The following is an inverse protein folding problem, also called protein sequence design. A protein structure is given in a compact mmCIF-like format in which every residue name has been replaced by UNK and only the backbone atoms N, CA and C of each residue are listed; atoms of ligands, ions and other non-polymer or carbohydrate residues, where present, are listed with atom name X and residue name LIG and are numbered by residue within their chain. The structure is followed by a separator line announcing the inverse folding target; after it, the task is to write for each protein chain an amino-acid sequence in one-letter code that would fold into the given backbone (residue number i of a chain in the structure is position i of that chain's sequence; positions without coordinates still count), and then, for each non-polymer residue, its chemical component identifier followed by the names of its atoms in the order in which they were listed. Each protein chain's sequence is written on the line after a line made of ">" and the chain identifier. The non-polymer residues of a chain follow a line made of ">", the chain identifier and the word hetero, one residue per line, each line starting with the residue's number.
data_IF_609824062401
#
_entry.id   IF_609824062401
#
_cell.length_a   1.000
_cell.length_b   1.000
_cell.length_c   1.000
_cell.angle_alpha   90.00
_cell.angle_beta   90.00
_cell.angle_gamma   90.00
#
_symmetry.space_group_name_H-M   'P 1'
#
loop_
_entity.id
_entity.type
_entity.pdbx_description
1 polymer ?
#
# COMPACT_ATOMS: atom_id res chain seq x y z
N UNK A 1 13.59 8.59 27.00
CA UNK A 1 12.55 9.63 25.87
C UNK A 1 13.17 8.45 24.49
N UNK A 2 12.65 7.54 24.70
CA UNK A 2 13.46 6.67 23.15
C UNK A 2 12.17 5.54 23.09
N UNK A 3 11.84 6.16 21.80
CA UNK A 3 10.50 4.88 20.86
C UNK A 3 10.69 5.09 19.76
N UNK A 4 11.39 4.91 18.86
CA UNK A 4 11.80 4.83 17.46
C UNK A 4 11.90 3.58 17.37
N UNK A 5 11.25 2.61 17.62
CA UNK A 5 11.39 0.98 16.97
C UNK A 5 11.08 1.05 15.48
N UNK A 6 11.37 1.06 14.37
CA UNK A 6 10.66 0.71 13.51
C UNK A 6 9.58 0.23 13.05
N UNK A 7 8.73 0.96 13.81
CA UNK A 7 6.83 1.09 13.02
C UNK A 7 6.42 1.70 11.61
N UNK A 8 6.34 0.73 10.69
CA UNK A 8 5.63 2.45 9.61
C UNK A 8 4.42 2.44 10.16
N UNK A 9 4.36 3.99 9.68
CA UNK A 9 3.42 4.57 9.91
C UNK A 9 2.33 4.61 8.51
N UNK A 10 1.02 4.62 9.00
CA UNK A 10 0.10 5.50 8.33
C UNK A 10 -0.58 6.56 9.06
N UNK A 11 -0.82 7.03 8.33
CA UNK A 11 -1.57 8.27 8.35
C UNK A 11 -3.04 8.64 7.81
N UNK A 12 -3.91 8.57 8.93
CA UNK A 12 -5.40 8.74 8.46
C UNK A 12 -5.75 9.83 8.24
N UNK A 13 -6.45 11.18 7.89
CA UNK A 13 -6.53 12.36 8.27
C UNK A 13 -8.09 12.39 7.78
N UNK A 14 -8.56 12.83 8.89
CA UNK A 14 -10.07 13.25 8.59
C UNK A 14 -10.20 15.53 7.94
N UNK A 15 -10.72 15.10 6.79
CA UNK A 15 -10.82 16.29 6.61
C UNK A 15 -12.37 16.43 6.13
N UNK A 16 -12.88 17.52 6.77
CA UNK A 16 -14.32 18.06 6.08
C UNK A 16 -14.38 18.69 5.08
N UNK A 17 -15.27 17.88 3.81
CA UNK A 17 -14.99 18.95 2.42
C UNK A 17 -15.21 20.19 2.17
N UNK A 18 -15.80 20.94 3.34
CA UNK A 18 -15.92 22.57 3.33
C UNK A 18 -14.62 23.48 3.17
N UNK A 19 -13.27 22.98 3.04
CA UNK A 19 -12.36 23.85 2.93
C UNK A 19 -11.10 23.21 2.20
N UNK A 20 -11.13 22.97 1.21
CA UNK A 20 -9.82 22.94 0.20
C UNK A 20 -9.27 24.22 0.27
N UNK A 21 -9.68 25.36 0.42
CA UNK A 21 -8.90 26.58 -0.09
C UNK A 21 -7.77 26.52 1.50
N UNK A 22 -7.80 26.20 2.78
CA UNK A 22 -6.74 26.15 3.65
C UNK A 22 -5.77 25.26 4.17
N UNK A 23 -5.96 24.42 2.97
CA UNK A 23 -4.83 23.27 3.09
C UNK A 23 -3.67 23.47 2.80
N UNK A 24 -3.20 24.85 2.28
CA UNK A 24 -2.43 25.12 1.49
C UNK A 24 -1.58 26.11 2.19
N UNK A 25 -1.73 26.47 3.69
CA UNK A 25 -0.80 27.15 4.13
C UNK A 25 -0.28 26.55 5.98
N UNK A 26 -0.91 25.61 6.19
CA UNK A 26 -1.16 25.27 7.41
C UNK A 26 -0.67 23.58 8.31
N UNK A 27 0.59 23.01 6.91
CA UNK A 27 1.38 22.51 7.59
C UNK A 27 2.66 23.03 8.00
N UNK A 28 2.99 24.08 7.90
CA UNK A 28 4.29 24.46 8.61
C UNK A 28 4.03 25.66 9.64
N UNK A 29 2.70 25.94 10.36
CA UNK A 29 2.26 26.77 11.66
C UNK A 29 1.97 26.44 12.62
N UNK A 30 1.20 25.13 12.68
CA UNK A 30 -0.07 24.78 13.59
C UNK A 30 0.10 24.22 14.63
N UNK A 31 0.27 24.70 15.84
CA UNK A 31 -0.10 23.90 17.30
C UNK A 31 -1.14 23.55 17.39
N UNK A 32 -2.26 23.88 16.51
CA UNK A 32 -3.54 23.31 16.61
C UNK A 32 -4.29 22.21 15.98
N UNK A 33 -3.31 21.27 14.96
CA UNK A 33 -3.93 20.19 14.48
C UNK A 33 -3.84 18.87 15.87
N UNK A 34 -5.24 18.73 16.13
CA UNK A 34 -5.76 17.80 17.19
C UNK A 34 -5.22 16.12 16.78
N UNK A 35 -3.90 15.96 17.00
CA UNK A 35 -2.96 14.67 16.60
C UNK A 35 -3.90 13.38 17.68
N UNK A 36 -3.79 12.67 17.46
CA UNK A 36 -4.39 11.05 17.97
C UNK A 36 -3.68 9.93 17.35
N UNK A 37 -2.73 9.43 18.31
CA UNK A 37 -1.68 8.31 18.17
C UNK A 37 -2.88 7.47 18.68
N UNK A 38 -2.98 6.09 17.54
CA UNK A 38 -4.17 4.62 17.89
C UNK A 38 -2.86 3.68 17.06
N UNK A 39 -2.16 2.80 18.46
CA UNK A 39 -1.20 2.16 18.93
C UNK A 39 -1.59 1.37 19.87
N UNK A 40 -1.13 -0.40 19.31
CA UNK A 40 -1.78 -1.00 20.89
C UNK A 40 -2.56 -1.76 21.89
N UNK A 41 -2.28 -2.06 22.77
CA UNK A 41 -3.80 -2.66 23.48
C UNK A 41 -3.73 -1.40 24.69
N UNK A 42 -4.92 -1.15 25.05
CA UNK A 42 -4.68 -0.02 25.32
C UNK A 42 -5.20 0.16 27.13
N UNK A 43 -4.52 -0.90 27.44
CA UNK A 43 -4.17 -1.23 28.72
C UNK A 43 -2.78 -0.53 30.06
N UNK A 44 -1.85 0.46 28.77
CA UNK A 44 -0.52 1.18 29.54
C UNK A 44 -0.40 2.40 29.20
N UNK A 45 -1.22 3.90 28.74
CA UNK A 45 -1.57 4.99 28.71
C UNK A 45 -2.55 5.59 28.94
N UNK A 46 -2.63 5.26 30.69
CA UNK A 46 -3.78 6.14 31.76
C UNK A 46 -2.92 7.68 31.88
N UNK A 47 -3.52 9.03 30.68
CA UNK A 47 -2.97 10.01 30.99
C UNK A 47 -2.78 10.81 29.86
N UNK A 48 -2.54 10.68 28.83
CA UNK A 48 -2.09 11.40 27.77
C UNK A 48 -3.52 11.37 26.57
N UNK A 49 -4.00 12.53 26.56
CA UNK A 49 -5.14 13.16 25.77
C UNK A 49 -4.47 12.85 24.55
N UNK A 50 -3.82 12.49 23.76
CA UNK A 50 -3.34 11.96 22.50
C UNK A 50 -4.07 10.66 22.62
N UNK A 51 -3.80 9.74 22.48
CA UNK A 51 -3.84 8.47 22.44
C UNK A 51 -5.71 8.29 22.37
N UNK A 52 -6.05 7.22 21.20
CA UNK A 52 -7.30 6.95 21.04
C UNK A 52 -7.25 5.57 22.44
N UNK A 53 -7.67 5.74 23.14
CA UNK A 53 -8.41 4.85 24.22
C UNK A 53 -9.18 3.79 23.75
N UNK A 54 -8.91 2.69 23.89
CA UNK A 54 -9.63 1.59 23.22
C UNK A 54 -9.86 1.05 22.18
N UNK A 55 -10.74 0.21 21.14
CA UNK A 55 -10.44 0.26 19.97
C UNK A 55 -11.35 1.56 19.02
N UNK A 56 -10.72 1.82 17.96
CA UNK A 56 -11.32 3.10 17.74
C UNK A 56 -13.01 2.35 16.77
N UNK A 57 -13.69 3.16 16.85
CA UNK A 57 -15.37 3.33 15.99
C UNK A 57 -15.52 4.24 15.49
N UNK A 58 -16.95 3.93 14.66
CA UNK A 58 -17.36 5.93 14.05
C UNK A 58 -18.07 5.95 15.38
N UNK A 59 -18.18 5.84 16.34
CA UNK A 59 -18.57 6.65 17.35
C UNK A 59 -17.90 7.58 18.55
N UNK A 60 -16.54 7.45 18.14
CA UNK A 60 -15.87 8.38 18.85
C UNK A 60 -15.74 9.38 18.61
N UNK A 61 -16.05 10.39 19.28
CA UNK A 61 -15.53 12.19 18.87
C UNK A 61 -14.91 12.47 18.25
N UNK A 62 -13.96 12.11 17.57
CA UNK A 62 -13.23 12.62 16.15
C UNK A 62 -14.06 12.80 15.14
N UNK A 63 -15.07 11.12 15.24
CA UNK A 63 -15.46 11.61 13.61
C UNK A 63 -17.01 12.02 13.93
N UNK A 64 -17.51 12.67 15.06
CA UNK A 64 -18.93 13.64 14.85
C UNK A 64 -19.23 14.77 13.78
N UNK A 65 -18.33 14.57 13.01
CA UNK A 65 -18.46 15.69 12.04
C UNK A 65 -18.28 17.10 12.67
N UNK A 66 -18.14 17.38 13.74
CA UNK A 66 -17.97 18.69 14.24
C UNK A 66 -17.00 19.82 13.79
N UNK A 67 -16.90 20.89 13.66
CA UNK A 67 -16.06 21.40 13.11
C UNK A 67 -14.85 21.66 14.12
N UNK A 68 -14.76 21.46 15.31
CA UNK A 68 -13.61 21.26 16.41
C UNK A 68 -13.01 19.78 16.42
N UNK A 69 -13.24 18.73 15.09
CA UNK A 69 -12.50 17.74 14.82
C UNK A 69 -12.40 17.90 13.10
N UNK A 70 -12.52 18.60 12.56
CA UNK A 70 -12.38 18.46 10.86
C UNK A 70 -10.75 18.69 10.75
N UNK A 71 -9.87 18.46 11.94
CA UNK A 71 -8.30 18.51 11.60
C UNK A 71 -7.77 17.59 12.12
N UNK A 72 -8.52 16.45 12.72
CA UNK A 72 -8.29 15.72 13.54
C UNK A 72 -7.27 14.83 12.63
N UNK A 73 -5.94 14.47 13.24
CA UNK A 73 -4.77 13.10 12.54
C UNK A 73 -4.91 12.16 13.43
N UNK A 74 -5.40 10.86 12.58
CA UNK A 74 -5.08 9.85 13.45
C UNK A 74 -3.64 9.24 12.78
N UNK A 75 -2.89 8.60 13.85
CA UNK A 75 -1.73 8.02 13.61
C UNK A 75 -1.63 6.69 14.05
N UNK A 76 -1.14 5.67 13.03
CA UNK A 76 -1.20 4.13 13.27
C UNK A 76 -0.27 3.46 12.51
N UNK A 77 -0.40 2.26 13.46
CA UNK A 77 0.75 1.49 12.53
C UNK A 77 -0.36 -0.05 11.41
N UNK A 78 0.33 -0.33 10.58
CA UNK A 78 -0.15 -1.23 9.47
C UNK A 78 -0.92 -2.43 10.17
N UNK A 79 0.07 -2.68 11.41
CA UNK A 79 -0.23 -3.89 12.29
C UNK A 79 -0.99 -3.45 13.62
N UNK A 80 -0.66 -2.63 13.85
CA UNK A 80 -2.28 -2.13 14.64
C UNK A 80 -3.40 -2.14 14.12
N UNK A 81 -3.65 -1.07 12.98
CA UNK A 81 -5.33 -1.03 12.58
C UNK A 81 -5.00 -2.91 11.37
N UNK A 82 -4.63 -3.50 11.13
CA UNK A 82 -4.90 -5.08 10.76
C UNK A 82 -5.39 -5.87 11.79
N UNK A 83 -4.30 -5.72 13.25
CA UNK A 83 -5.05 -6.58 14.41
C UNK A 83 -6.47 -6.17 14.83
N UNK A 84 -6.63 -5.02 14.51
CA UNK A 84 -7.67 -4.53 15.14
C UNK A 84 -9.11 -4.42 14.11
N UNK A 85 -8.74 -3.90 13.01
CA UNK A 85 -9.64 -3.93 12.19
C UNK A 85 -9.97 -4.60 11.17
N UNK A 86 -8.80 -5.21 10.57
CA UNK A 86 -8.37 -6.27 9.66
C UNK A 86 -9.47 -7.84 9.92
N UNK A 87 -9.12 -8.60 8.61
CA UNK A 87 -9.58 -9.92 9.06
C UNK A 87 -9.46 -11.16 9.72
N UNK A 88 -8.70 -10.71 10.87
CA UNK A 88 -8.34 -11.35 11.92
C UNK A 88 -9.32 -11.05 12.87
N UNK A 89 -10.02 -10.12 13.15
CA UNK A 89 -10.70 -8.64 14.15
C UNK A 89 -12.31 -9.56 13.67
N UNK A 90 -12.78 -8.81 12.25
CA UNK A 90 -13.93 -9.67 11.66
C UNK A 90 -13.79 -11.19 12.20
N UNK A 91 -13.32 -11.93 11.62
CA UNK A 91 -13.07 -13.72 12.23
C UNK A 91 -13.65 -13.62 13.58
N UNK A 92 -12.95 -12.82 14.30
CA UNK A 92 -12.83 -13.81 15.59
C UNK A 92 -14.58 -12.88 16.09
N UNK A 93 -15.28 -11.84 15.44
CA UNK A 93 -16.47 -10.81 16.22
C UNK A 93 -17.36 -12.44 15.54
N UNK A 94 -17.20 -12.74 14.29
CA UNK A 94 -18.19 -13.61 13.43
C UNK A 94 -18.59 -14.74 14.15
N UNK A 95 -17.00 -15.51 14.80
CA UNK A 95 -17.35 -16.48 15.68
C UNK A 95 -17.91 -16.05 17.03
N UNK A 96 -17.97 -14.93 17.55
CA UNK A 96 -18.79 -14.94 19.02
C UNK A 96 -20.59 -14.34 18.29
N UNK A 97 -20.94 -14.56 17.15
CA UNK A 97 -21.94 -14.37 17.01
C UNK A 97 -22.77 -15.25 16.06
N UNK A 98 -21.73 -16.42 16.51
CA UNK A 98 -22.20 -18.26 15.56
C UNK A 98 -22.05 -17.64 14.00
N UNK A 99 -21.77 -16.59 13.24
CA UNK A 99 -21.62 -16.69 11.84
C UNK A 99 -20.40 -17.00 11.43
N UNK A 100 -20.99 -18.01 10.19
CA UNK A 100 -19.44 -18.09 9.21
C UNK A 100 -18.64 -16.73 9.08
N UNK A 101 -17.56 -17.21 8.48
CA UNK A 101 -16.77 -15.66 8.22
C UNK A 101 -15.96 -16.10 6.91
N UNK A 102 -15.96 -15.93 5.58
CA UNK A 102 -15.35 -16.27 4.82
C UNK A 102 -13.89 -15.38 4.72
N UNK A 103 -12.92 -15.74 5.11
CA UNK A 103 -11.25 -15.75 4.81
C UNK A 103 -10.94 -14.96 3.83
N UNK A 104 -11.97 -14.85 2.59
CA UNK A 104 -11.58 -14.50 0.92
C UNK A 104 -12.40 -13.48 0.80
N UNK A 105 -13.31 -12.86 2.51
CA UNK A 105 -14.30 -11.56 1.80
C UNK A 105 -13.70 -10.62 1.19
N UNK A 106 -13.98 -10.01 0.13
CA UNK A 106 -13.55 -8.99 -0.25
C UNK A 106 -14.12 -7.39 0.38
N UNK A 107 -15.02 -7.91 1.35
CA UNK A 107 -15.93 -6.38 2.03
C UNK A 107 -15.98 -6.75 3.51
N UNK A 108 -16.06 -6.17 4.23
CA UNK A 108 -16.21 -6.20 5.37
C UNK A 108 -17.57 -6.08 5.99
N UNK A 109 -18.13 -7.30 6.64
CA UNK A 109 -19.79 -7.45 7.05
C UNK A 109 -19.94 -5.46 7.65
N UNK A 110 -21.71 -5.53 7.31
CA UNK A 110 -21.83 -3.84 7.38
C UNK A 110 -22.76 -3.96 8.53
N UNK A 111 -22.71 -4.84 9.80
CA UNK A 111 -22.90 -4.82 10.97
C UNK A 111 -21.67 -5.00 12.03
N UNK A 112 -20.46 -5.18 11.35
CA UNK A 112 -19.37 -4.88 11.94
C UNK A 112 -19.59 -3.33 12.80
N UNK A 113 -18.99 -3.67 13.82
CA UNK A 113 -19.25 -2.39 14.90
C UNK A 113 -18.41 -1.36 14.58
N UNK A 114 -16.67 -1.95 14.67
CA UNK A 114 -15.51 -1.39 14.61
C UNK A 114 -15.34 -1.06 13.22
N UNK A 115 -16.06 -1.15 12.01
CA UNK A 115 -15.69 -0.66 10.51
C UNK A 115 -15.47 1.02 10.87
N UNK A 116 -14.29 1.03 9.82
CA UNK A 116 -14.06 2.41 10.08
C UNK A 116 -14.50 2.58 8.64
N UNK A 117 -15.28 2.45 7.60
CA UNK A 117 -15.02 2.36 6.17
C UNK A 117 -15.99 3.65 6.12
N UNK A 118 -15.43 4.63 5.30
CA UNK A 118 -15.87 5.73 4.78
C UNK A 118 -15.42 6.98 6.18
N UNK A 119 -14.96 6.76 6.86
CA UNK A 119 -14.77 7.97 8.02
C UNK A 119 -13.42 8.70 7.93
N UNK A 120 -12.65 8.45 6.78
CA UNK A 120 -11.92 9.35 6.22
C UNK A 120 -11.69 10.02 4.93
N UNK A 121 -11.73 11.20 5.14
CA UNK A 121 -11.34 12.07 4.04
C UNK A 121 -10.14 11.84 3.15
N UNK A 122 -8.89 11.66 4.00
CA UNK A 122 -7.52 11.52 3.55
C UNK A 122 -6.93 10.24 3.99
N UNK A 123 -6.68 9.07 3.29
CA UNK A 123 -5.62 8.49 3.97
C UNK A 123 -4.31 8.30 3.57
N UNK A 124 -2.92 8.36 3.95
CA UNK A 124 -2.10 8.31 3.78
C UNK A 124 -1.02 7.02 4.06
N UNK A 125 -0.79 6.74 3.44
CA UNK A 125 0.10 5.16 3.56
C UNK A 125 1.77 5.48 3.37
N UNK A 126 2.44 5.70 4.45
CA UNK A 126 4.03 5.81 4.20
C UNK A 126 4.45 4.45 3.42
N UNK A 127 5.62 4.24 2.99
CA UNK A 127 5.89 3.20 2.69
C UNK A 127 4.82 2.03 1.88
N UNK A 128 3.95 2.03 0.85
CA UNK A 128 3.13 1.79 0.55
C UNK A 128 3.34 0.31 -0.01
N UNK A 129 5.06 0.07 -0.17
CA UNK A 129 5.07 -1.14 -0.58
C UNK A 129 4.45 -2.21 0.15
N UNK A 130 4.58 -1.84 1.63
CA UNK A 130 3.78 -3.10 2.62
C UNK A 130 2.28 -3.70 1.53
N UNK A 131 1.54 -2.60 0.94
CA UNK A 131 0.40 -3.02 0.91
C UNK A 131 0.54 -4.02 -0.36
N UNK A 132 1.28 -4.37 -1.30
CA UNK A 132 1.63 -4.94 -2.31
C UNK A 132 1.45 -6.49 -2.51
N UNK A 133 0.41 -6.75 -1.30
CA UNK A 133 -0.13 -8.38 -1.49
C UNK A 133 -1.41 -8.02 -1.59
N UNK A 134 -2.33 -8.21 -2.15
CA UNK A 134 -3.79 -8.12 -2.25
C UNK A 134 -4.80 -9.22 -1.20
N UNK A 135 -4.09 -10.06 -0.67
CA UNK A 135 -4.39 -11.21 -0.11
C UNK A 135 -4.18 -10.48 1.79
N UNK A 136 -3.03 -10.13 2.05
CA UNK A 136 -2.63 -9.88 2.91
C UNK A 136 -3.67 -9.20 4.01
N UNK A 137 -4.15 -9.41 5.10
CA UNK A 137 -4.52 -9.17 6.50
C UNK A 137 -4.75 -7.25 6.40
N UNK A 138 -3.29 -6.98 5.74
CA UNK A 138 -2.92 -5.46 6.00
C UNK A 138 -3.70 -4.94 4.58
N UNK A 139 -3.40 -5.04 3.69
CA UNK A 139 -3.90 -4.91 2.62
C UNK A 139 -5.51 -4.51 2.69
N UNK A 140 -6.08 -5.86 2.60
CA UNK A 140 -7.60 -6.29 3.50
C UNK A 140 -7.79 -4.87 4.35
N UNK A 141 -7.67 -4.82 5.61
CA UNK A 141 -7.73 -3.67 6.52
C UNK A 141 -7.62 -2.15 6.28
N UNK A 142 -6.68 -1.64 5.20
CA UNK A 142 -6.67 -0.39 4.47
C UNK A 142 -7.69 -0.32 3.37
N UNK A 143 -7.73 -1.21 2.69
CA UNK A 143 -8.46 -1.03 1.59
C UNK A 143 -10.57 -1.28 2.20
N UNK A 144 -10.46 -1.56 3.25
CA UNK A 144 -12.16 -1.20 3.94
C UNK A 144 -12.21 -0.25 4.46
N UNK A 145 -10.89 1.13 4.47
CA UNK A 145 -11.18 2.19 5.28
C UNK A 145 -11.98 2.66 4.12
N UNK A 146 -12.23 2.31 2.48
CA UNK A 146 -12.53 3.37 1.90
C UNK A 146 -12.51 4.82 1.90
N UNK A 147 -11.66 5.35 2.11
CA UNK A 147 -11.01 6.66 2.71
C UNK A 147 -11.48 7.25 1.41
N UNK A 148 -12.51 9.24 1.36
CA UNK A 148 -12.01 9.72 0.45
C UNK A 148 -11.60 9.50 -0.86
N UNK A 149 -9.89 10.01 -0.16
CA UNK A 149 -8.88 10.53 -0.77
C UNK A 149 -7.79 9.10 -0.15
N UNK A 150 -7.18 8.64 -1.11
CA UNK A 150 -5.85 7.76 -0.80
C UNK A 150 -4.81 7.82 -1.50
N UNK A 151 -3.52 8.76 -0.68
CA UNK A 151 -1.99 8.90 -1.13
C UNK A 151 -1.44 7.69 -0.79
N UNK A 152 -0.46 7.28 -1.57
CA UNK A 152 0.65 6.69 -1.64
C UNK A 152 2.00 6.59 -1.41
N UNK A 153 2.43 6.52 -0.28
CA UNK A 153 3.83 7.01 -0.48
C UNK A 153 4.76 5.61 -0.61
N UNK A 154 5.94 5.52 -1.40
CA UNK A 154 6.90 5.26 -1.29
C UNK A 154 7.93 5.18 -2.57
N UNK A 155 9.01 4.82 -2.49
CA UNK A 155 10.49 4.33 -3.00
C UNK A 155 10.19 3.52 -4.13
N UNK A 156 9.88 2.58 -3.73
CA UNK A 156 9.54 1.02 -4.55
C UNK A 156 8.52 0.56 -4.76
N UNK A 157 7.33 1.17 -5.43
CA UNK A 157 6.54 0.69 -5.26
C UNK A 157 6.24 -0.71 -6.19
N UNK A 158 7.18 -1.10 -7.09
CA UNK A 158 7.44 -2.31 -7.59
C UNK A 158 8.51 -3.00 -6.91
N UNK A 159 8.30 -3.72 -6.24
CA UNK A 159 9.88 -4.68 -5.21
C UNK A 159 9.67 -5.75 -5.70
N UNK A 160 8.67 -6.98 -6.17
CA UNK A 160 9.16 -8.03 -6.54
C UNK A 160 8.97 -7.94 -8.16
N UNK A 161 7.90 -7.32 -8.74
CA UNK A 161 6.98 -7.58 -10.28
C UNK A 161 6.50 -6.55 -10.65
N UNK A 162 6.27 -5.97 -11.71
CA UNK A 162 5.21 -5.10 -12.25
C UNK A 162 3.88 -5.28 -11.34
N UNK A 163 3.42 -6.54 -11.54
CA UNK A 163 2.39 -7.51 -10.86
C UNK A 163 2.01 -6.96 -9.97
N UNK A 164 2.84 -6.33 -8.55
CA UNK A 164 2.79 -6.19 -7.46
C UNK A 164 1.87 -4.47 -7.26
N UNK A 165 1.99 -3.54 -8.12
CA UNK A 165 1.14 -2.91 -8.70
C UNK A 165 -0.78 -3.45 -8.31
N UNK A 166 -0.81 -4.68 -8.88
CA UNK A 166 -2.44 -5.05 -8.88
C UNK A 166 -2.88 -4.65 -7.67
N UNK A 167 -2.22 -4.93 -6.66
CA UNK A 167 -2.47 -4.56 -5.07
C UNK A 167 -2.62 -3.28 -4.28
N UNK A 168 -2.69 -2.32 -5.22
CA UNK A 168 -2.86 -1.29 -5.33
C UNK A 168 -4.08 -0.62 -5.84
N UNK A 169 -4.38 -1.18 -7.23
CA UNK A 169 -5.81 -1.01 -7.54
C UNK A 169 -7.06 -0.13 -6.87
N UNK A 170 -7.58 -1.14 -5.91
CA UNK A 170 -8.49 -0.79 -4.65
C UNK A 170 -8.35 0.31 -4.35
N UNK A 171 -6.85 1.20 -3.82
CA UNK A 171 -6.64 2.12 -2.83
C UNK A 171 -6.64 2.73 -3.97
N UNK A 172 -6.15 3.10 -5.32
CA UNK A 172 -5.95 4.17 -6.18
C UNK A 172 -6.90 4.38 -7.28
N UNK A 173 -7.58 3.44 -7.77
CA UNK A 173 -8.34 3.27 -8.87
C UNK A 173 -9.98 3.31 -8.57
N UNK A 174 -11.09 4.27 -9.52
CA UNK A 174 -12.08 3.80 -9.06
C UNK A 174 -12.63 2.45 -9.74
N UNK A 175 -13.90 2.06 -9.55
CA UNK A 175 -14.22 0.70 -10.09
C UNK A 175 -15.61 1.64 -11.07
N UNK A 176 -15.29 1.64 -12.67
CA UNK A 176 -16.04 2.06 -13.62
C UNK A 176 -17.01 1.26 -13.83
N UNK A 177 -17.51 0.03 -13.57
CA UNK A 177 -18.78 -0.51 -13.98
C UNK A 177 -18.98 -1.07 -15.58
N UNK A 178 -18.24 -0.57 -16.09
CA UNK A 178 -18.28 -1.02 -17.66
C UNK A 178 -17.00 -2.30 -17.80
N UNK A 179 -18.04 -3.09 -18.17
CA UNK A 179 -17.94 -4.42 -18.52
C UNK A 179 -17.78 -4.43 -20.02
N UNK A 180 -16.84 -4.01 -20.43
CA UNK A 180 -16.05 -4.34 -22.00
C UNK A 180 -14.55 -4.08 -22.32
N UNK A 181 -13.67 -4.95 -21.65
CA UNK A 181 -12.75 -5.08 -22.56
C UNK A 181 -12.69 -5.59 -23.82
N UNK A 182 -13.77 -5.96 -24.70
CA UNK A 182 -13.96 -6.16 -25.81
C UNK A 182 -14.52 -5.76 -26.60
N UNK A 183 -14.62 -4.00 -26.74
CA UNK A 183 -15.21 -2.88 -27.42
C UNK A 183 -14.02 -2.08 -27.59
N UNK A 184 -13.00 -2.12 -27.11
CA UNK A 184 -11.90 -0.96 -26.81
C UNK A 184 -10.97 -0.71 -27.73
N UNK A 185 -10.69 -0.11 -28.45
CA UNK A 185 -9.14 0.08 -29.31
C UNK A 185 -7.84 0.55 -27.81
N UNK A 186 -7.40 -0.37 -27.73
CA UNK A 186 -6.29 -0.22 -26.61
C UNK A 186 -5.50 0.77 -26.90
N UNK A 187 -4.97 0.60 -28.22
CA UNK A 187 -4.02 1.93 -28.19
C UNK A 187 -4.10 2.89 -28.11
N UNK A 188 -5.80 3.55 -28.95
CA UNK A 188 -6.30 4.36 -28.59
C UNK A 188 -6.22 5.06 -27.01
N UNK A 189 -7.23 4.04 -26.26
CA UNK A 189 -6.93 4.62 -24.77
C UNK A 189 -5.57 4.28 -23.89
N UNK A 190 -4.42 3.83 -24.63
CA UNK A 190 -3.28 4.19 -24.11
C UNK A 190 -2.72 5.32 -24.37
N UNK A 191 -3.70 6.38 -25.17
CA UNK A 191 -3.12 8.06 -25.77
C UNK A 191 -4.02 8.75 -24.86
N UNK A 192 -4.67 8.68 -24.37
CA UNK A 192 -5.84 9.47 -23.55
C UNK A 192 -5.30 10.81 -22.51
N UNK A 193 -5.87 11.64 -23.05
CA UNK A 193 -5.77 13.04 -22.59
C UNK A 193 -6.45 13.51 -21.34
N UNK A 194 -5.74 13.97 -20.45
CA UNK A 194 -6.45 14.11 -18.95
C UNK A 194 -7.57 14.96 -19.40
N UNK A 195 -8.48 14.38 -18.26
CA UNK A 195 -10.12 14.99 -18.41
C UNK A 195 -10.92 13.91 -19.35
N UNK A 196 -10.53 13.53 -20.22
CA UNK A 196 -11.20 12.60 -21.44
C UNK A 196 -12.48 11.15 -20.70
N UNK A 197 -12.88 10.94 -21.28
CA UNK A 197 -13.86 9.43 -20.90
C UNK A 197 -13.47 8.34 -20.99
N UNK A 198 -12.05 8.78 -21.78
CA UNK A 198 -10.98 7.33 -22.05
C UNK A 198 -9.81 7.35 -21.28
N UNK A 199 -9.54 8.83 -20.56
CA UNK A 199 -9.12 8.67 -19.13
C UNK A 199 -9.26 8.23 -17.78
N UNK A 200 -10.52 8.03 -17.98
CA UNK A 200 -11.32 7.88 -16.86
C UNK A 200 -12.03 6.23 -16.57
N UNK A 201 -11.59 5.76 -18.02
CA UNK A 201 -11.41 4.04 -17.88
C UNK A 201 -10.18 3.60 -17.93
N UNK A 202 -9.19 4.11 -18.25
CA UNK A 202 -7.98 4.20 -18.40
C UNK A 202 -7.40 3.51 -17.14
N UNK A 203 -8.07 4.60 -16.15
CA UNK A 203 -7.46 4.73 -14.17
C UNK A 203 -8.54 4.06 -13.99
N UNK A 204 -9.14 3.06 -14.38
CA UNK A 204 -9.96 2.05 -13.62
C UNK A 204 -9.32 0.98 -13.21
N UNK A 205 -10.33 0.28 -11.93
CA UNK A 205 -9.67 -1.35 -11.44
C UNK A 205 -9.65 -2.28 -12.66
N UNK A 206 -10.78 -1.84 -13.56
CA UNK A 206 -11.89 -2.94 -14.50
C UNK A 206 -10.60 -3.01 -15.83
N UNK A 207 -9.71 -1.52 -16.04
CA UNK A 207 -8.92 -1.51 -17.57
C UNK A 207 -7.55 -2.30 -16.64
N UNK A 208 -6.91 -1.87 -15.29
CA UNK A 208 -5.95 -2.71 -14.80
C UNK A 208 -6.19 -4.32 -14.98
N UNK A 209 -6.93 -4.58 -14.22
CA UNK A 209 -7.29 -6.10 -13.80
C UNK A 209 -7.64 -6.78 -15.44
N UNK A 210 -8.31 -6.60 -16.05
CA UNK A 210 -8.87 -7.18 -17.31
C UNK A 210 -7.95 -6.56 -19.04
N UNK A 211 -7.17 -5.36 -18.80
CA UNK A 211 -6.19 -4.97 -20.02
C UNK A 211 -4.96 -4.80 -19.60
N UNK A 212 -4.14 -4.92 -18.36
CA UNK A 212 -3.30 -4.64 -18.06
C UNK A 212 -2.30 -6.02 -17.76
N UNK A 213 -3.68 -6.84 -16.44
CA UNK A 213 -2.75 -7.69 -15.46
C UNK A 213 -3.69 -9.02 -16.40
N UNK A 214 -3.83 -9.22 -17.51
CA UNK A 214 -4.84 -10.09 -17.77
C UNK A 214 -3.79 -11.80 -18.02
N UNK A 215 -4.65 -12.78 -17.75
CA UNK A 215 -3.58 -14.28 -18.32
C UNK A 215 -3.27 -13.78 -19.72
N UNK A 216 -2.01 -14.12 -20.18
CA UNK A 216 -1.82 -14.65 -21.44
C UNK A 216 -1.02 -12.67 -21.94
N UNK A 217 -0.78 -11.91 -20.92
CA UNK A 217 -0.24 -10.53 -21.47
C UNK A 217 1.23 -10.93 -20.96
N UNK A 218 2.44 -10.50 -22.03
CA UNK A 218 3.51 -10.68 -21.29
C UNK A 218 3.97 -9.10 -20.61
N UNK A 219 5.04 -9.76 -19.73
CA UNK A 219 5.44 -8.78 -18.70
C UNK A 219 5.72 -7.10 -19.40
N UNK A 220 6.23 -7.54 -20.94
CA UNK A 220 6.79 -6.21 -20.93
C UNK A 220 5.00 -5.59 -21.86
N UNK A 221 4.24 -6.21 -22.69
CA UNK A 221 2.99 -5.61 -22.86
C UNK A 221 2.42 -5.10 -21.49
N UNK A 222 2.88 -5.85 -20.12
CA UNK A 222 1.89 -5.22 -19.18
C UNK A 222 2.64 -3.55 -18.76
N UNK A 223 4.01 -3.87 -19.20
CA UNK A 223 5.25 -2.92 -18.81
C UNK A 223 4.12 -1.71 -19.70
N UNK A 224 4.57 -1.43 -20.79
CA UNK A 224 3.97 -0.56 -22.06
C UNK A 224 2.31 -0.10 -21.24
N UNK A 225 1.17 -0.97 -21.07
CA UNK A 225 0.05 -0.57 -20.91
C UNK A 225 -0.40 -0.18 -19.66
N UNK A 226 0.76 -0.67 -18.02
CA UNK A 226 1.06 -0.26 -17.03
C UNK A 226 1.63 1.53 -17.32
N UNK A 227 2.55 1.72 -17.68
CA UNK A 227 2.87 3.15 -18.16
C UNK A 227 1.58 3.78 -18.56
N UNK A 228 1.63 3.71 -19.41
CA UNK A 228 0.12 4.59 -19.79
C UNK A 228 -0.58 5.05 -18.61
N UNK A 229 -1.34 4.38 -17.85
CA UNK A 229 -2.25 4.27 -16.75
C UNK A 229 -1.10 5.31 -15.55
N UNK A 230 0.21 4.84 -15.41
CA UNK A 230 1.25 5.81 -13.89
C UNK A 230 1.51 7.11 -14.24
N UNK A 231 1.25 7.36 -15.82
CA UNK A 231 1.78 8.62 -16.12
C UNK A 231 0.28 9.29 -15.50
N UNK A 232 -0.51 9.13 -15.43
CA UNK A 232 -2.00 9.63 -14.61
C UNK A 232 -1.82 9.80 -13.29
N UNK A 233 -1.33 9.38 -12.72
CA UNK A 233 -1.57 8.97 -11.05
C UNK A 233 -0.05 8.43 -10.60
N UNK A 234 0.91 9.10 -10.88
CA UNK A 234 2.23 8.61 -10.21
C UNK A 234 3.47 9.80 -10.60
N UNK A 235 3.57 10.59 -9.33
CA UNK A 235 4.64 12.00 -9.40
C UNK A 235 5.87 10.79 -9.22
N UNK A 236 6.93 10.64 -9.84
CA UNK A 236 8.11 10.18 -9.47
C UNK A 236 9.55 11.43 -10.12
N UNK A 237 10.15 11.28 -9.25
CA UNK A 237 11.64 11.70 -9.03
C UNK A 237 12.98 11.63 -9.22
N UNK A 238 13.81 11.41 -10.05
CA UNK A 238 15.18 10.50 -9.70
C UNK A 238 16.29 11.66 -9.57
N UNK A 239 17.20 11.06 -8.74
CA UNK A 239 18.67 12.20 -8.78
C UNK A 239 18.75 12.94 -9.95
N UNK A 240 18.76 12.54 -11.00
CA UNK A 240 18.86 12.50 -12.34
C UNK A 240 17.63 13.68 -13.07
N UNK A 241 16.71 13.71 -12.16
CA UNK A 241 15.79 14.82 -12.49
C UNK A 241 15.85 16.52 -12.07
N UNK A 242 15.68 17.32 -13.23
CA UNK A 242 15.89 18.99 -13.21
C UNK A 242 14.90 19.37 -12.00
N UNK A 243 14.96 20.63 -11.41
CA UNK A 243 14.90 21.52 -10.43
C UNK A 243 14.17 22.44 -11.36
N UNK A 244 12.85 22.85 -11.99
CA UNK A 244 12.68 23.72 -12.96
C UNK A 244 12.66 24.90 -12.42
N UNK A 245 12.59 25.60 -11.08
CA UNK A 245 13.07 27.03 -10.61
C UNK A 245 14.55 27.32 -10.56
N UNK A 246 15.41 26.20 -10.69
CA UNK A 246 17.11 25.96 -10.48
C UNK A 246 17.76 26.34 -11.63
N UNK A 247 17.20 26.71 -12.81
CA UNK A 247 17.93 27.35 -13.57
C UNK A 247 18.82 25.60 -14.04
N UNK A 248 17.99 24.57 -13.95
CA UNK A 248 18.84 23.77 -14.74
C UNK A 248 19.81 22.14 -13.36
N UNK A 249 19.85 23.10 -12.28
CA UNK A 249 20.13 21.84 -10.89
C UNK A 249 19.76 20.82 -11.07
N UNK A 250 19.87 19.43 -11.15
CA UNK A 250 19.64 18.20 -10.68
C UNK A 250 19.09 18.26 -9.80
N UNK A 251 18.18 17.08 -9.13
CA UNK A 251 18.43 16.94 -7.70
C UNK A 251 19.88 16.17 -7.04
N UNK A 252 20.31 15.43 -7.83
CA UNK A 252 21.94 14.79 -7.33
C UNK A 252 23.01 15.21 -7.74
N UNK A 253 22.71 16.57 -8.09
CA UNK A 253 24.13 17.34 -8.54
C UNK A 253 24.88 17.42 -6.91
N UNK A 254 24.83 17.45 -5.79
CA UNK A 254 25.38 17.49 -4.53
C UNK A 254 25.38 16.42 -3.76
N UNK A 255 24.79 15.13 -4.44
CA UNK A 255 24.74 13.86 -4.35
C UNK A 255 26.13 13.11 -4.15
N UNK A 256 27.54 12.89 -3.42
CA UNK A 256 28.17 12.02 -3.98
C UNK A 256 27.54 10.59 -4.53
N UNK A 257 29.00 10.01 -5.23
CA UNK A 257 28.24 8.85 -6.31
C UNK A 257 28.21 7.51 -5.08
N UNK A 258 27.54 6.85 -4.86
CA UNK A 258 26.99 5.67 -4.15
C UNK A 258 28.12 4.50 -5.43
N UNK A 259 29.25 3.46 -4.46
CA UNK A 259 30.56 3.10 -4.81
C UNK A 259 30.04 1.62 -4.17
N UNK A 260 29.26 0.39 -4.94
CA UNK A 260 29.45 -0.74 -4.46
C UNK A 260 30.66 -1.83 -4.91
N UNK A 261 31.06 -2.36 -3.78
CA UNK A 261 32.06 -3.29 -3.14
C UNK A 261 30.95 -4.75 -2.90
N UNK A 262 31.74 -5.45 -4.18
CA UNK A 262 31.20 -6.88 -3.44
C UNK A 262 32.57 -7.70 -2.93
N UNK A 263 32.53 -8.08 -1.84
CA UNK A 263 32.99 -9.04 -1.27
C UNK A 263 32.97 -10.31 -1.05
N UNK A 264 33.60 -11.48 -1.45
CA UNK A 264 32.85 -12.78 -1.52
C UNK A 264 34.19 -13.57 0.00
N UNK A 265 33.92 -13.36 0.59
CA UNK A 265 34.40 -14.34 2.03
C UNK A 265 35.23 -15.73 1.71
N UNK A 266 35.59 -16.37 2.10
CA UNK A 266 36.27 -17.59 1.76
C UNK A 266 35.68 -18.33 3.09
N UNK A 267 34.80 -19.37 2.93
CA UNK A 267 34.54 -20.81 4.10
C UNK A 267 35.87 -20.80 4.64
N UNK A 268 35.37 -20.98 5.96
CA UNK A 268 36.30 -21.46 7.09
C UNK A 268 36.25 -23.18 6.77
N UNK A 269 37.41 -23.82 7.50
CA UNK A 269 37.61 -25.48 7.11
C UNK A 269 36.12 -26.10 8.00
N UNK A 270 35.68 -25.31 9.15
CA UNK A 270 34.62 -26.01 9.44
C UNK A 270 33.29 -25.30 9.19
N UNK A 271 33.02 -24.24 8.65
CA UNK A 271 31.75 -24.10 7.91
C UNK A 271 31.71 -24.78 6.42
N UNK A 272 33.12 -25.32 5.88
CA UNK A 272 33.05 -25.36 4.56
C UNK A 272 32.39 -27.01 5.16
N UNK A 273 32.60 -27.71 6.20
CA UNK A 273 32.68 -29.10 6.69
C UNK A 273 30.98 -29.11 6.92
N UNK A 274 30.56 -27.75 8.01
CA UNK A 274 29.18 -27.98 7.59
C UNK A 274 28.01 -27.99 6.60
N UNK A 275 28.75 -27.09 5.80
CA UNK A 275 28.22 -26.55 4.47
C UNK A 275 27.75 -28.40 3.72
N UNK A 276 28.87 -28.85 3.89
CA UNK A 276 29.12 -30.14 3.06
C UNK A 276 28.18 -30.86 3.76
N UNK A 277 28.39 -31.15 5.00
CA UNK A 277 26.83 -32.00 5.71
C UNK A 277 25.74 -31.87 5.13
N UNK A 278 25.28 -30.52 5.45
CA UNK A 278 23.83 -30.19 4.90
C UNK A 278 23.49 -30.20 3.47
N UNK A 279 24.67 -30.08 2.71
CA UNK A 279 24.88 -29.98 1.24
C UNK A 279 24.48 -31.60 1.15
N UNK A 280 24.49 -32.66 1.70
CA UNK A 280 24.57 -34.29 1.20
C UNK A 280 23.08 -34.53 1.25
N UNK A 281 23.05 -33.90 2.45
CA UNK A 281 21.27 -34.40 3.47
C UNK A 281 20.45 -33.69 2.11
N UNK A 282 20.69 -32.87 1.56
CA UNK A 282 19.87 -31.86 0.97
C UNK A 282 19.66 -32.20 -0.61
N UNK A 283 20.55 -32.04 -1.34
CA UNK A 283 20.99 -32.45 -2.29
C UNK A 283 20.25 -32.92 -3.12
N UNK A 284 19.84 -34.59 -2.49
CA UNK A 284 19.13 -35.54 -3.14
C UNK A 284 17.59 -34.69 -3.46
N UNK A 285 17.27 -33.66 -3.03
CA UNK A 285 16.04 -33.17 -3.03
C UNK A 285 15.76 -31.70 -3.92
N UNK A 286 17.24 -31.10 -3.97
CA UNK A 286 17.81 -30.17 -4.81
C UNK A 286 17.50 -29.98 -6.68
N UNK A 287 18.13 -31.20 -6.70
CA UNK A 287 18.47 -31.67 -7.93
C UNK A 287 17.39 -33.05 -8.55
N UNK A 288 16.34 -32.66 -9.27
CA UNK A 288 15.69 -33.53 -10.04
C UNK A 288 16.42 -33.99 -11.32
N UNK A 289 16.88 -34.69 -11.27
CA UNK A 289 17.38 -35.11 -12.92
C UNK A 289 16.24 -34.90 -13.97
N UNK A 290 15.96 -34.24 -15.08
CA UNK A 290 14.87 -34.51 -15.67
C UNK A 290 15.13 -35.51 -16.75
N UNK A 291 13.52 -36.66 -16.52
CA UNK A 291 13.87 -37.80 -16.82
C UNK A 291 13.70 -37.48 -18.89
N UNK A 292 13.48 -36.62 -19.60
CA UNK A 292 13.30 -36.60 -20.36
C UNK A 292 14.48 -35.33 -21.25
N UNK A 293 15.43 -35.34 -20.08
CA UNK A 293 16.53 -34.09 -20.32
C UNK A 293 17.56 -34.92 -20.06
N UNK A 294 18.56 -35.92 -19.78
CA UNK A 294 19.93 -36.05 -18.87
C UNK A 294 20.56 -35.85 -18.27
N UNK A 295 20.73 -33.98 -19.62
CA UNK A 295 21.96 -32.93 -19.10
C UNK A 295 21.41 -31.73 -18.40
N UNK A 296 20.09 -32.00 -18.10
CA UNK A 296 19.57 -30.70 -17.27
C UNK A 296 18.70 -31.36 -15.74
N UNK A 297 18.98 -30.65 -14.50
CA UNK A 297 19.14 -30.50 -13.49
C UNK A 297 17.85 -29.53 -12.98
N UNK A 298 17.12 -30.03 -12.57
CA UNK A 298 15.55 -29.11 -12.27
C UNK A 298 15.85 -28.78 -10.79
#
# INVERSE_FOLDING_TARGET
>A
MEFYSQETVAFILHIINSFKKRYKAAINRNKDNHLKIYHGDGRRQIGATVFVQGRLSKDYNCFSGHLKNADTVIITSYHTLESRHGPQAVKTWCIKKDRFFDTKAKTIPTDFPQSLKGMFELAVFDEAHYLRNNFSGQTLAYTWLEARFNLLLSATPFFNSIRDFSSYTKLLLPACGRDTAHGNNIPALLTAKPGSSEEQYLCSQEFVNNCVFEKGISDMECAVRLRAVIIHLMVRRIKASEIPFRNGHKIGTDIPPSIRRIKEPEFTPAERNIYRDIELTHRRHLFIKDKDHPGRYR
#
